data_IF_691029391949
#
_entry.id   IF_691029391949
#
_cell.length_a   1.000
_cell.length_b   1.000
_cell.length_c   1.000
_cell.angle_alpha   90.00
_cell.angle_beta   90.00
_cell.angle_gamma   90.00
#
_symmetry.space_group_name_H-M   'P 1'
#
loop_
_entity.id
_entity.type
_entity.pdbx_description
1 polymer ?
#
# COMPACT_ATOMS: atom_id res chain seq x y z
N UNK A 1 -26.10 -44.18 -24.84
CA UNK A 1 -24.71 -44.89 -24.35
C UNK A 1 -23.72 -43.86 -24.62
N UNK A 2 -23.14 -43.69 -25.84
CA UNK A 2 -22.20 -43.39 -26.75
C UNK A 2 -22.12 -41.41 -26.41
N UNK A 3 -23.42 -41.17 -26.94
CA UNK A 3 -24.14 -39.46 -26.64
C UNK A 3 -24.05 -39.02 -25.40
N UNK A 4 -24.54 -39.97 -24.36
CA UNK A 4 -25.08 -39.57 -23.24
C UNK A 4 -22.95 -39.56 -22.27
N UNK A 5 -22.41 -40.16 -22.43
CA UNK A 5 -20.64 -40.47 -21.82
C UNK A 5 -20.42 -39.02 -22.91
N UNK A 6 -20.15 -38.73 -24.46
CA UNK A 6 -20.03 -37.37 -25.37
C UNK A 6 -20.36 -36.09 -24.17
N UNK A 7 -21.87 -36.01 -23.88
CA UNK A 7 -22.34 -35.03 -23.33
C UNK A 7 -21.50 -34.50 -22.07
N UNK A 8 -21.44 -35.85 -21.23
CA UNK A 8 -20.95 -35.97 -19.87
C UNK A 8 -19.63 -35.37 -19.86
N UNK A 9 -18.52 -35.70 -20.76
CA UNK A 9 -17.18 -35.27 -21.11
C UNK A 9 -17.20 -33.93 -21.39
N UNK A 10 -18.14 -33.35 -22.24
CA UNK A 10 -18.33 -32.05 -22.67
C UNK A 10 -18.60 -30.82 -21.42
N UNK A 11 -19.60 -31.50 -20.89
CA UNK A 11 -20.22 -30.62 -19.50
C UNK A 11 -18.82 -30.59 -18.53
N UNK A 12 -18.55 -31.72 -17.84
CA UNK A 12 -16.76 -32.17 -17.17
C UNK A 12 -15.78 -31.01 -17.70
N UNK A 13 -15.60 -30.85 -19.05
CA UNK A 13 -14.65 -29.93 -19.67
C UNK A 13 -14.89 -28.53 -19.84
N UNK A 14 -16.20 -27.98 -19.52
CA UNK A 14 -16.91 -26.93 -18.92
C UNK A 14 -16.98 -26.53 -17.87
N UNK A 15 -16.89 -27.19 -16.99
CA UNK A 15 -16.60 -27.38 -15.43
C UNK A 15 -15.49 -26.97 -15.20
N UNK A 16 -14.41 -27.83 -15.62
CA UNK A 16 -13.49 -27.66 -15.36
C UNK A 16 -12.70 -25.98 -15.51
N UNK A 17 -13.21 -25.59 -17.29
CA UNK A 17 -12.60 -25.03 -18.08
C UNK A 17 -13.22 -23.33 -16.69
N UNK A 18 -14.32 -23.84 -16.80
CA UNK A 18 -14.74 -22.36 -15.48
C UNK A 18 -14.41 -22.45 -14.18
N UNK A 19 -14.08 -23.39 -13.46
CA UNK A 19 -13.13 -23.33 -12.02
C UNK A 19 -11.87 -22.73 -12.77
N UNK A 20 -10.77 -23.13 -13.32
CA UNK A 20 -9.96 -22.56 -14.21
C UNK A 20 -9.83 -21.44 -13.79
N UNK A 21 -10.62 -20.55 -14.99
CA UNK A 21 -10.87 -19.12 -14.80
C UNK A 21 -11.28 -18.59 -13.67
N UNK A 22 -12.03 -19.08 -13.03
CA UNK A 22 -12.28 -18.92 -10.99
C UNK A 22 -11.61 -18.58 -10.52
N UNK A 23 -10.45 -20.11 -10.13
CA UNK A 23 -9.42 -19.61 -9.57
C UNK A 23 -8.08 -18.92 -9.52
N UNK A 24 -7.86 -18.70 -10.82
CA UNK A 24 -7.38 -17.59 -11.81
C UNK A 24 -7.19 -16.39 -11.52
N UNK A 25 -8.82 -16.02 -11.60
CA UNK A 25 -8.96 -14.66 -11.37
C UNK A 25 -8.86 -13.98 -9.41
N UNK A 26 -9.06 -15.61 -9.10
CA UNK A 26 -9.38 -15.14 -7.35
C UNK A 26 -7.54 -15.41 -6.81
N UNK A 27 -6.58 -16.09 -7.70
CA UNK A 27 -5.51 -15.67 -7.31
C UNK A 27 -4.95 -14.38 -7.65
N UNK A 28 -5.34 -13.78 -8.67
CA UNK A 28 -4.84 -12.29 -9.01
C UNK A 28 -5.36 -11.12 -7.77
N UNK A 29 -6.55 -11.47 -7.24
CA UNK A 29 -7.34 -10.64 -6.36
C UNK A 29 -6.90 -10.57 -5.04
N UNK A 30 -6.02 -11.33 -4.85
CA UNK A 30 -5.42 -11.86 -3.33
C UNK A 30 -3.96 -11.16 -3.37
N UNK A 31 -3.40 -11.71 -4.20
CA UNK A 31 -1.79 -11.25 -4.50
C UNK A 31 -1.40 -9.51 -3.86
N UNK A 32 -0.38 -9.36 -3.33
CA UNK A 32 0.06 -8.13 -2.89
C UNK A 32 0.05 -7.11 -3.42
N UNK A 33 -0.42 -6.38 -3.68
CA UNK A 33 -0.09 -4.95 -4.86
C UNK A 33 0.75 -4.02 -3.86
N UNK A 34 2.49 -4.08 -4.44
CA UNK A 34 3.33 -3.41 -4.06
C UNK A 34 3.07 -1.86 -4.82
N UNK A 35 3.31 -0.31 -4.27
CA UNK A 35 3.44 1.26 -4.62
C UNK A 35 4.71 1.59 -4.10
N UNK A 36 5.90 1.53 -4.68
CA UNK A 36 6.73 2.60 -4.46
C UNK A 36 7.02 3.91 -5.50
N UNK A 37 7.05 4.80 -4.54
CA UNK A 37 7.38 6.32 -5.02
C UNK A 37 8.39 7.10 -4.39
N UNK A 38 9.73 6.85 -5.03
CA UNK A 38 11.51 8.07 -4.69
C UNK A 38 10.76 9.20 -4.71
N UNK A 39 10.84 10.15 -3.35
CA UNK A 39 10.86 11.60 -3.07
C UNK A 39 11.83 11.95 -3.24
N UNK A 40 13.21 11.35 -3.05
CA UNK A 40 14.35 11.88 -3.12
C UNK A 40 15.31 10.76 -3.20
N UNK A 41 16.64 11.28 -3.65
CA UNK A 41 17.74 10.09 -3.70
C UNK A 41 17.56 9.40 -2.09
N UNK A 42 17.81 7.82 -2.12
CA UNK A 42 17.32 7.12 -1.14
C UNK A 42 16.29 7.23 -0.39
N UNK A 43 15.32 8.05 -0.71
CA UNK A 43 13.90 8.40 0.32
C UNK A 43 12.85 7.52 -0.77
N UNK A 44 12.51 6.80 0.30
CA UNK A 44 10.99 5.71 -0.82
C UNK A 44 9.82 5.92 0.46
N UNK A 45 8.53 6.78 0.00
CA UNK A 45 7.56 6.10 0.27
C UNK A 45 7.20 4.60 -0.85
N UNK A 46 7.01 3.24 0.43
CA UNK A 46 6.48 2.28 -0.21
C UNK A 46 5.12 2.37 0.21
N UNK A 47 3.97 1.59 -0.24
CA UNK A 47 3.14 1.02 0.28
C UNK A 47 2.77 -0.69 -0.40
N UNK A 48 2.51 -1.40 0.37
CA UNK A 48 1.96 -2.72 -0.02
C UNK A 48 0.32 -3.42 0.52
N UNK A 49 -0.60 -2.99 -0.52
CA UNK A 49 -2.04 -3.44 -0.10
C UNK A 49 -2.40 -5.38 -0.66
N UNK A 50 -2.95 -5.33 0.39
CA UNK A 50 -3.52 -7.74 0.09
C UNK A 50 -4.85 -7.72 0.46
N UNK A 51 -5.42 -7.82 -0.42
CA UNK A 51 -6.97 -8.45 -0.55
C UNK A 51 -8.18 -7.83 -1.20
N UNK A 52 -8.94 -7.70 -1.11
CA UNK A 52 -9.98 -7.32 -2.15
C UNK A 52 -10.34 -5.97 -2.03
N UNK A 53 -11.01 -5.93 -0.54
CA UNK A 53 -11.44 -4.60 -0.01
C UNK A 53 -10.34 -3.96 0.77
N UNK A 54 -9.06 -4.27 0.79
CA UNK A 54 -8.29 -3.70 0.50
C UNK A 54 -7.83 -3.39 2.45
N UNK A 55 -8.10 -4.10 3.07
CA UNK A 55 -8.28 -4.60 4.62
C UNK A 55 -6.98 -4.80 5.22
N UNK A 56 -5.71 -4.67 4.36
CA UNK A 56 -4.24 -4.78 5.16
C UNK A 56 -3.86 -4.11 3.72
N UNK A 57 -3.71 -2.50 4.25
CA UNK A 57 -2.91 -1.54 3.58
C UNK A 57 -1.86 -1.09 4.73
N UNK A 58 -0.37 -1.12 4.26
CA UNK A 58 0.82 -0.99 5.16
C UNK A 58 1.32 0.32 4.19
N UNK A 59 1.91 1.48 4.54
CA UNK A 59 2.76 2.33 3.82
C UNK A 59 3.93 2.72 5.27
N UNK A 60 5.14 2.28 4.31
CA UNK A 60 6.32 2.46 4.74
C UNK A 60 7.22 3.64 4.65
N UNK A 61 7.89 4.33 4.97
CA UNK A 61 9.47 5.40 4.71
C UNK A 61 10.60 3.99 4.58
N UNK A 62 11.12 4.27 3.83
CA UNK A 62 12.03 3.60 3.07
C UNK A 62 13.60 4.17 3.09
N UNK A 63 14.57 4.23 3.30
CA UNK A 63 16.08 3.84 2.32
C UNK A 63 16.64 3.39 1.64
N UNK A 64 15.34 1.87 1.30
CA UNK A 64 15.70 0.58 0.29
C UNK A 64 14.39 1.57 -1.32
N UNK A 65 15.28 0.85 -2.02
CA UNK A 65 14.42 0.95 -3.28
C UNK A 65 13.54 -0.01 -3.83
N UNK A 66 14.15 -1.37 -2.83
CA UNK A 66 13.03 -2.31 -3.47
C UNK A 66 11.67 -2.49 -3.48
N UNK A 67 10.86 -2.80 -4.31
CA UNK A 67 9.53 -2.14 -4.81
C UNK A 67 8.57 -3.44 -3.89
N UNK A 68 9.14 -4.74 -3.74
CA UNK A 68 8.81 -5.44 -3.28
C UNK A 68 9.53 -6.17 -1.65
N UNK A 69 8.91 -5.38 -0.58
CA UNK A 69 9.72 -5.63 0.95
C UNK A 69 8.78 -6.62 2.35
N UNK A 70 9.25 -6.64 3.06
CA UNK A 70 9.20 -7.17 4.20
C UNK A 70 9.42 -6.10 5.03
N UNK A 71 8.30 -5.13 5.92
CA UNK A 71 8.51 -4.28 6.87
C UNK A 71 9.66 -4.64 7.89
N UNK A 72 10.53 -3.66 7.80
CA UNK A 72 11.60 -3.86 9.21
C UNK A 72 11.32 -2.41 10.14
N UNK A 73 10.90 -2.89 11.26
CA UNK A 73 11.02 -2.02 12.13
C UNK A 73 12.25 -0.88 12.97
N UNK A 74 13.35 -1.98 12.55
CA UNK A 74 14.90 -1.10 12.69
C UNK A 74 14.95 0.17 11.32
N UNK A 75 14.29 -0.41 10.42
CA UNK A 75 15.07 0.19 9.50
C UNK A 75 13.91 1.03 8.69
N UNK A 76 12.72 0.71 8.71
CA UNK A 76 11.32 1.96 8.15
C UNK A 76 10.47 2.23 9.36
N UNK A 77 9.75 3.50 8.86
CA UNK A 77 9.05 4.01 9.70
C UNK A 77 7.33 3.34 9.22
N UNK A 78 7.18 2.61 10.13
CA UNK A 78 5.98 1.67 9.41
C UNK A 78 4.25 2.18 9.86
N UNK A 79 3.84 3.08 8.87
CA UNK A 79 2.58 3.24 9.06
C UNK A 79 1.20 2.10 9.01
N UNK A 80 1.10 1.07 9.94
CA UNK A 80 0.13 0.00 9.98
C UNK A 80 -1.23 0.60 10.33
N UNK A 81 -2.34 0.72 10.30
CA UNK A 81 -3.47 1.08 10.61
C UNK A 81 -4.44 0.97 9.00
N UNK A 82 -5.75 0.45 8.75
CA UNK A 82 -7.07 0.46 7.73
C UNK A 82 -7.00 2.66 7.81
N UNK A 83 -6.75 2.69 6.55
CA UNK A 83 -6.51 3.69 6.13
C UNK A 83 -5.26 4.72 6.22
N UNK A 84 -4.40 3.79 5.76
CA UNK A 84 -2.77 4.55 6.02
C UNK A 84 -2.95 5.97 5.04
N UNK A 85 -3.75 6.45 4.66
CA UNK A 85 -3.24 7.63 4.06
C UNK A 85 -2.46 8.44 4.74
N UNK A 86 -1.33 8.36 4.45
CA UNK A 86 -0.13 9.86 4.67
C UNK A 86 0.00 11.46 3.75
N UNK A 87 -0.28 12.47 4.54
CA UNK A 87 0.16 13.42 3.92
C UNK A 87 1.79 14.11 4.02
N UNK A 88 2.77 14.44 2.78
CA UNK A 88 3.66 14.70 2.57
C UNK A 88 4.60 15.74 2.47
N UNK A 89 5.54 16.39 2.72
CA UNK A 89 6.15 17.63 2.45
C UNK A 89 7.48 17.10 2.26
N UNK A 90 8.48 17.16 1.04
CA UNK A 90 10.29 17.56 1.64
C UNK A 90 10.86 18.61 1.32
N UNK A 91 11.24 19.36 2.24
CA UNK A 91 12.04 19.96 2.65
C UNK A 91 13.61 20.30 2.73
N UNK A 92 14.46 20.08 1.48
CA UNK A 92 15.78 19.48 2.22
C UNK A 92 16.46 18.71 3.07
N UNK A 93 16.42 17.81 3.58
CA UNK A 93 16.75 16.85 4.46
C UNK A 93 15.58 16.52 5.40
N UNK A 94 14.41 17.18 5.18
CA UNK A 94 13.47 17.10 6.03
C UNK A 94 12.28 16.44 5.63
N UNK A 95 11.57 15.33 5.50
CA UNK A 95 10.25 14.89 5.40
C UNK A 95 9.25 14.74 6.72
N UNK A 96 8.53 15.79 6.45
CA UNK A 96 7.15 16.02 6.91
C UNK A 96 6.27 15.41 6.79
N UNK A 97 5.63 14.61 7.86
CA UNK A 97 4.59 13.53 7.81
C UNK A 97 3.14 13.85 8.51
N UNK A 98 2.18 14.10 7.67
CA UNK A 98 1.06 14.63 8.51
C UNK A 98 0.05 13.58 8.41
N UNK A 99 -0.76 12.82 9.54
CA UNK A 99 -1.63 11.34 8.51
C UNK A 99 -2.70 11.60 10.25
N UNK A 100 -3.32 10.73 10.44
CA UNK A 100 -3.98 10.33 11.39
C UNK A 100 -3.60 9.41 12.23
N UNK A 101 -2.73 8.90 12.09
CA UNK A 101 -1.99 7.91 13.16
C UNK A 101 -0.02 8.09 13.05
N UNK A 102 0.51 8.12 14.00
CA UNK A 102 1.73 7.94 13.62
C UNK A 102 2.62 6.81 13.81
N UNK A 103 3.32 6.53 13.32
CA UNK A 103 4.18 5.51 12.82
C UNK A 103 4.08 4.65 13.79
N UNK A 104 3.97 2.74 13.66
CA UNK A 104 4.40 2.00 14.69
C UNK A 104 5.19 2.12 15.51
N UNK A 105 6.56 2.25 14.12
CA UNK A 105 8.29 2.19 14.62
C UNK A 105 8.59 3.51 13.97
N UNK A 106 9.74 3.55 14.71
CA UNK A 106 10.57 5.07 14.99
C UNK A 106 12.21 3.99 14.74
N UNK A 107 12.46 3.72 12.93
CA UNK A 107 13.92 2.68 13.19
C UNK A 107 15.08 3.80 13.31
N UNK A 108 15.72 2.67 13.72
CA UNK A 108 17.20 3.03 14.44
C UNK A 108 18.39 3.27 13.96
N UNK A 109 17.87 3.13 12.06
CA UNK A 109 19.12 2.64 10.99
C UNK A 109 18.91 4.09 9.96
N UNK A 110 17.74 4.75 10.21
CA UNK A 110 17.49 5.54 9.15
C UNK A 110 18.29 6.53 8.66
N UNK A 111 19.23 6.99 7.57
CA UNK A 111 20.37 7.96 7.42
C UNK A 111 19.64 8.49 6.24
N UNK A 112 20.28 9.66 6.39
CA UNK A 112 20.04 10.68 5.14
C UNK A 112 18.97 11.79 4.84
N UNK A 113 17.75 11.59 5.98
CA UNK A 113 17.02 12.48 5.96
C UNK A 113 15.98 11.86 7.29
N UNK A 114 15.94 13.76 8.38
CA UNK A 114 15.28 13.45 9.18
C UNK A 114 13.24 13.65 8.96
N UNK A 115 12.58 12.61 9.32
CA UNK A 115 11.45 12.20 9.53
C UNK A 115 10.73 12.47 10.52
N UNK A 116 9.96 14.18 10.51
CA UNK A 116 9.28 14.55 11.83
C UNK A 116 7.40 14.25 11.03
N UNK A 117 7.38 13.70 12.07
CA UNK A 117 5.55 13.27 12.16
C UNK A 117 4.81 13.91 13.20
N UNK A 118 3.35 13.96 12.62
CA UNK A 118 2.50 15.37 13.13
C UNK A 118 0.97 14.41 13.33
N UNK A 119 0.74 14.04 14.30
CA UNK A 119 -0.58 13.36 14.55
C UNK A 119 -1.68 14.44 14.03
N UNK A 120 -2.69 14.48 13.36
CA UNK A 120 -3.91 15.23 12.83
C UNK A 120 -4.59 14.51 14.00
N UNK A 121 -5.47 15.24 14.72
CA UNK A 121 -7.12 15.23 15.09
C UNK A 121 -7.87 14.83 14.06
N UNK A 122 -9.35 14.17 14.66
CA UNK A 122 -10.07 13.72 12.95
C UNK A 122 -10.63 15.31 12.82
N UNK A 123 -10.79 16.48 13.47
CA UNK A 123 -10.76 17.82 12.51
C UNK A 123 -10.25 17.83 11.91
N UNK A 124 -8.95 17.96 12.54
CA UNK A 124 -7.51 18.72 11.68
C UNK A 124 -7.43 17.94 10.54
N UNK A 125 -7.35 16.54 10.54
CA UNK A 125 -7.00 15.53 9.72
C UNK A 125 -8.41 15.71 8.35
N UNK A 126 -9.69 16.22 8.51
CA UNK A 126 -10.45 16.01 7.98
C UNK A 126 -10.51 17.52 7.20
N UNK A 127 -9.93 18.72 7.71
CA UNK A 127 -9.86 20.42 7.10
C UNK A 127 -8.13 19.98 6.00
N UNK A 128 -7.41 19.37 6.74
CA UNK A 128 -5.88 19.00 6.27
C UNK A 128 -6.01 18.14 4.83
N UNK A 129 -7.48 17.30 4.68
CA UNK A 129 -7.40 16.22 3.43
C UNK A 129 -7.96 17.44 2.13
N UNK A 130 -8.77 17.95 2.53
CA UNK A 130 -9.32 19.11 1.65
C UNK A 130 -8.19 20.31 1.00
N UNK A 131 -7.46 20.97 2.47
CA UNK A 131 -6.53 21.72 1.75
C UNK A 131 -4.69 21.70 1.71
N UNK A 132 -4.86 20.26 1.28
CA UNK A 132 -3.03 19.82 2.01
C UNK A 132 -2.10 20.34 0.75
N UNK A 133 -3.14 20.32 -0.73
CA UNK A 133 -2.05 21.02 -1.99
C UNK A 133 -2.08 22.26 -2.01
N UNK A 134 -2.78 23.45 -1.23
CA UNK A 134 -2.56 24.19 -1.03
C UNK A 134 -1.36 24.85 0.10
N UNK A 135 -1.44 23.86 0.85
CA UNK A 135 -0.25 23.96 1.73
C UNK A 135 0.74 23.04 1.49
N UNK A 136 1.11 22.90 -0.02
CA UNK A 136 2.42 22.12 -0.62
C UNK A 136 2.95 20.79 -0.01
N UNK A 137 1.78 20.23 0.35
CA UNK A 137 1.52 18.84 0.76
C UNK A 137 1.34 17.90 -0.25
N UNK A 138 1.52 16.44 -0.77
CA UNK A 138 1.18 15.76 -1.02
C UNK A 138 0.45 14.47 -0.20
N UNK A 139 -0.20 13.68 -1.36
CA UNK A 139 -0.86 12.63 -0.40
C UNK A 139 -0.12 11.14 -1.05
N UNK A 140 -0.31 10.08 -0.07
CA UNK A 140 0.67 8.72 -0.15
C UNK A 140 -0.42 7.86 0.03
N UNK A 141 -0.80 6.61 -0.24
CA UNK A 141 -0.92 6.40 -1.44
C UNK A 141 -1.61 6.94 -2.28
N UNK A 142 -1.65 7.51 -4.11
CA UNK A 142 -2.30 7.92 -4.82
C UNK A 142 -3.18 6.77 -5.30
N UNK A 143 -4.37 6.49 -4.67
CA UNK A 143 -5.34 5.44 -4.82
C UNK A 143 -6.34 6.65 -6.01
N UNK A 144 -6.31 5.82 -6.95
CA UNK A 144 -7.45 6.16 -8.33
C UNK A 144 -8.64 6.33 -7.62
#
# INVERSE_FOLDING_TARGET
MKRILFIAALTLALVIGFLYQFFSKVEDDFSPVYTLKELSEGLYLKNVNWGITGDYNLTIVSNDAKEEFEPDPNENYIFSIDDATIYYKLSGDTLYIKSYYLARSEPKVFKGYIVEQTQLGITEFRKFKNDFKERGYSKFPEFD
#
